data_IF_980901825827
#
_entry.id   IF_980901825827
#
_cell.length_a   1.000
_cell.length_b   1.000
_cell.length_c   1.000
_cell.angle_alpha   90.00
_cell.angle_beta   90.00
_cell.angle_gamma   90.00
#
_symmetry.space_group_name_H-M   'P 1'
#
loop_
_entity.id
_entity.type
_entity.pdbx_description
1 polymer ?
#
# COMPACT_ATOMS: atom_id res chain seq x y z
N UNK A 1 -12.47 16.46 13.98
CA UNK A 1 -13.38 16.67 12.35
C UNK A 1 -13.03 14.97 12.32
N UNK A 2 -14.41 15.02 12.38
CA UNK A 2 -14.49 13.22 11.83
C UNK A 2 -15.49 13.12 12.00
N UNK A 3 -16.41 13.85 11.37
CA UNK A 3 -17.83 13.72 10.80
C UNK A 3 -18.49 12.49 9.97
N UNK A 4 -18.33 11.39 10.30
CA UNK A 4 -18.36 9.94 9.35
C UNK A 4 -19.57 10.44 9.28
N UNK A 5 -20.44 10.59 8.36
CA UNK A 5 -21.96 10.42 7.90
C UNK A 5 -22.02 8.87 8.73
N UNK A 6 -23.62 8.82 9.23
CA UNK A 6 -23.75 7.95 9.58
C UNK A 6 -24.29 6.60 8.32
N UNK A 7 -24.22 6.95 7.19
CA UNK A 7 -24.33 6.18 6.23
C UNK A 7 -23.07 5.38 5.69
N UNK A 8 -21.78 6.31 5.80
CA UNK A 8 -20.14 5.92 6.28
C UNK A 8 -19.79 4.56 7.14
N UNK A 9 -20.63 4.21 8.26
CA UNK A 9 -20.52 3.43 9.40
C UNK A 9 -20.95 1.88 8.73
N UNK A 10 -21.62 1.81 8.23
CA UNK A 10 -22.30 0.43 7.29
C UNK A 10 -21.50 0.16 5.52
N UNK A 11 -20.85 0.82 5.31
CA UNK A 11 -20.17 0.62 3.90
C UNK A 11 -19.36 -0.17 3.97
N UNK A 12 -19.29 -1.54 2.88
CA UNK A 12 -18.01 -2.22 3.09
C UNK A 12 -16.78 -1.68 2.45
N UNK A 13 -15.77 -1.64 3.39
CA UNK A 13 -14.28 -1.65 2.71
C UNK A 13 -13.59 -1.96 1.42
N UNK A 14 -14.60 -3.26 1.15
CA UNK A 14 -14.14 -4.04 -0.10
C UNK A 14 -15.25 -2.94 -1.27
N UNK A 15 -15.85 -1.93 -0.83
CA UNK A 15 -16.47 -0.83 -2.25
C UNK A 15 -15.42 -0.01 -2.26
N UNK A 16 -14.32 0.53 -1.58
CA UNK A 16 -13.73 1.64 -1.85
C UNK A 16 -12.59 0.99 -2.23
N UNK A 17 -11.85 -0.21 -1.54
CA UNK A 17 -10.31 -0.67 -1.80
C UNK A 17 -10.03 -0.39 -3.11
N UNK A 18 -8.97 -0.06 -3.45
CA UNK A 18 -8.23 -0.44 -4.70
C UNK A 18 -7.78 -2.10 -4.77
N UNK A 19 -8.49 -2.70 -5.75
CA UNK A 19 -7.82 -4.18 -6.03
C UNK A 19 -7.03 -4.08 -6.72
N UNK A 20 -6.47 -3.13 -7.67
CA UNK A 20 -4.30 -3.10 -7.91
C UNK A 20 -3.93 -2.63 -7.37
N UNK A 21 -3.59 -3.48 -6.32
CA UNK A 21 -2.51 -3.02 -4.93
C UNK A 21 -1.15 -3.96 -5.56
N UNK A 22 -0.32 -3.06 -5.94
CA UNK A 22 0.96 -3.40 -6.30
C UNK A 22 1.37 -4.44 -5.15
N UNK A 23 2.63 -5.26 -5.57
CA UNK A 23 2.90 -6.46 -4.52
C UNK A 23 4.48 -6.57 -4.63
N UNK A 24 5.02 -6.74 -3.86
CA UNK A 24 6.52 -6.90 -3.77
C UNK A 24 6.73 -8.43 -2.61
N UNK A 25 7.75 -9.14 -3.14
CA UNK A 25 8.59 -10.13 -2.12
C UNK A 25 9.30 -9.47 -1.16
N UNK A 26 8.97 -10.11 0.08
CA UNK A 26 9.81 -9.67 1.28
C UNK A 26 11.30 -9.13 0.71
N UNK A 27 12.27 -9.89 0.00
CA UNK A 27 13.05 -9.76 -0.31
C UNK A 27 13.55 -8.78 -1.46
N UNK A 28 12.56 -8.01 -1.75
CA UNK A 28 12.32 -7.11 -2.61
C UNK A 28 13.20 -5.87 -2.22
N UNK A 29 14.35 -5.15 -3.14
CA UNK A 29 14.94 -3.83 -2.73
C UNK A 29 14.14 -2.73 -2.53
N UNK A 30 14.51 -1.75 -2.12
CA UNK A 30 13.91 0.00 -1.66
C UNK A 30 14.20 0.15 -2.89
N UNK A 31 14.58 -0.03 -3.97
CA UNK A 31 15.00 0.93 -5.26
C UNK A 31 13.62 0.03 -6.50
N UNK A 32 13.41 -1.44 -5.97
CA UNK A 32 12.26 -2.09 -7.00
C UNK A 32 10.94 -1.56 -6.44
N UNK A 33 11.01 -1.33 -5.13
CA UNK A 33 9.30 -0.51 -4.47
C UNK A 33 9.17 0.29 -4.79
N UNK A 34 10.95 1.39 -5.04
CA UNK A 34 10.20 2.81 -5.51
C UNK A 34 9.73 3.27 -7.22
N UNK A 35 10.43 1.98 -7.80
CA UNK A 35 10.06 1.72 -8.86
C UNK A 35 8.79 1.78 -9.44
N UNK A 36 8.07 0.77 -8.78
CA UNK A 36 6.90 0.12 -9.09
C UNK A 36 6.03 0.90 -8.22
N UNK A 37 6.08 1.80 -7.10
CA UNK A 37 5.32 2.74 -6.38
C UNK A 37 5.57 3.86 -7.91
N UNK A 38 6.67 4.33 -8.81
CA UNK A 38 6.23 5.43 -9.46
C UNK A 38 5.81 4.99 -10.46
N UNK A 39 5.89 3.75 -11.14
CA UNK A 39 4.89 3.34 -12.41
C UNK A 39 3.77 3.25 -12.35
N UNK A 40 3.26 2.72 -10.96
CA UNK A 40 1.78 2.45 -10.51
C UNK A 40 1.09 3.72 -10.04
N UNK A 41 1.73 4.85 -9.92
CA UNK A 41 1.04 5.94 -8.85
C UNK A 41 0.61 5.44 -7.34
N UNK A 42 1.13 4.69 -7.28
CA UNK A 42 0.43 4.10 -6.03
C UNK A 42 1.42 4.15 -4.52
N UNK A 43 0.93 5.15 -3.73
CA UNK A 43 1.79 5.58 -2.47
C UNK A 43 1.74 4.60 -1.66
N UNK A 44 1.49 3.10 -1.53
CA UNK A 44 1.90 2.27 -0.50
C UNK A 44 2.04 0.89 -1.66
N UNK A 45 2.92 -0.17 -1.39
CA UNK A 45 3.09 -1.62 -1.49
C UNK A 45 2.53 -2.90 -0.83
N UNK A 46 1.76 -3.46 -1.12
CA UNK A 46 2.00 -4.96 -0.22
C UNK A 46 3.25 -5.52 0.07
N UNK A 47 3.79 -6.07 1.26
CA UNK A 47 4.90 -6.59 1.00
C UNK A 47 4.31 -8.16 1.23
N UNK A 48 4.53 -9.15 0.36
CA UNK A 48 4.19 -10.46 0.55
C UNK A 48 5.79 -11.40 0.95
N UNK A 49 5.18 -12.64 1.42
CA UNK A 49 6.35 -13.85 1.23
C UNK A 49 5.21 -15.07 1.19
N UNK A 50 5.99 -15.78 -0.33
CA UNK A 50 5.07 -16.44 -1.24
C UNK A 50 3.69 -15.46 -1.42
N UNK A 51 2.68 -16.50 -1.42
CA UNK A 51 1.06 -15.39 -1.55
C UNK A 51 0.65 -15.11 -0.22
N UNK A 52 1.18 -14.69 1.04
CA UNK A 52 0.96 -14.39 2.01
C UNK A 52 1.15 -13.03 1.96
N UNK A 53 0.67 -12.02 2.09
CA UNK A 53 0.92 -10.67 3.02
C UNK A 53 1.19 -10.79 4.03
N UNK A 54 2.67 -10.00 4.54
CA UNK A 54 3.72 -10.04 5.47
C UNK A 54 3.66 -8.90 6.21
N UNK A 55 3.34 -7.63 4.98
CA UNK A 55 3.59 -5.95 5.32
C UNK A 55 3.23 -5.64 4.28
N UNK A 56 3.79 -4.11 4.89
CA UNK A 56 3.22 -3.10 3.93
C UNK A 56 4.66 -1.92 3.99
N UNK A 57 5.26 -1.31 2.60
CA UNK A 57 5.65 -0.16 2.57
C UNK A 57 4.72 1.04 2.29
N UNK A 58 4.87 2.06 2.31
CA UNK A 58 4.90 3.21 2.17
C UNK A 58 6.00 4.21 1.68
N UNK A 59 5.70 5.27 0.75
CA UNK A 59 6.13 6.06 -0.27
C UNK A 59 6.95 7.03 1.11
N UNK A 60 6.47 6.98 2.26
CA UNK A 60 6.87 7.72 3.26
C UNK A 60 8.17 6.85 4.38
N UNK A 61 7.91 5.85 3.88
CA UNK A 61 9.01 4.82 4.28
C UNK A 61 10.59 5.12 3.58
N UNK A 62 10.47 4.77 2.63
CA UNK A 62 11.07 4.73 1.06
C UNK A 62 12.10 5.96 1.60
N UNK A 63 11.42 7.07 1.73
CA UNK A 63 12.16 8.58 1.55
C UNK A 63 12.71 8.25 3.07
N UNK A 64 12.59 8.06 3.97
CA UNK A 64 13.54 7.81 5.26
C UNK A 64 14.33 6.96 4.96
N UNK A 65 14.29 6.00 4.39
CA UNK A 65 15.95 4.93 3.95
C UNK A 65 16.45 6.39 3.22
N UNK A 66 16.22 6.71 2.34
CA UNK A 66 16.78 7.50 1.19
C UNK A 66 17.18 9.11 1.86
N UNK A 67 16.96 9.21 3.63
CA UNK A 67 17.91 10.57 4.14
C UNK A 67 18.23 10.86 4.78
#
# INVERSE_FOLDING_TARGET
>A
MNDLSPEAEAVPVADWMSQDTGRVDVAASISEVSLLMSQRKHSCVIVCEQDKAVGLISERDVVRVLA
#
